data_IF_022782908212
#
_entry.id   IF_022782908212
#
_cell.length_a   1.000
_cell.length_b   1.000
_cell.length_c   1.000
_cell.angle_alpha   90.00
_cell.angle_beta   90.00
_cell.angle_gamma   90.00
#
_symmetry.space_group_name_H-M   'P 1'
#
loop_
_entity.id
_entity.type
_entity.pdbx_description
1 polymer ?
#
# COMPACT_ATOMS: atom_id res chain seq x y z
N UNK A 1 8.02 9.16 -5.00
CA UNK A 1 9.46 9.57 -5.44
C UNK A 1 9.14 10.51 -3.94
N UNK A 2 10.56 10.80 -3.96
CA UNK A 2 10.65 11.66 -2.79
C UNK A 2 11.66 12.99 -3.52
N UNK A 3 10.76 14.13 -3.71
CA UNK A 3 11.62 15.57 -4.49
C UNK A 3 12.21 16.36 -3.54
N UNK A 4 11.77 16.21 -1.94
CA UNK A 4 12.25 16.97 -0.63
C UNK A 4 14.30 16.08 -0.18
N UNK A 5 14.61 17.50 0.68
CA UNK A 5 15.82 17.04 0.74
C UNK A 5 15.95 16.03 2.06
N UNK A 6 14.95 15.73 2.58
CA UNK A 6 15.01 14.80 4.01
C UNK A 6 14.98 13.62 3.39
N UNK A 7 15.53 12.77 3.94
CA UNK A 7 15.49 11.02 3.83
C UNK A 7 13.71 10.83 4.57
N UNK A 8 13.27 9.87 3.85
CA UNK A 8 12.06 9.46 4.72
C UNK A 8 12.55 7.86 4.29
N UNK A 9 12.24 7.28 5.11
CA UNK A 9 11.76 5.17 5.74
C UNK A 9 10.45 5.23 5.58
N UNK A 10 9.89 4.91 4.22
CA UNK A 10 8.02 4.74 4.07
C UNK A 10 7.60 3.27 4.63
N UNK A 11 7.34 2.96 5.79
CA UNK A 11 6.41 2.24 6.15
C UNK A 11 5.09 1.38 5.77
N UNK A 12 5.18 0.54 5.78
CA UNK A 12 3.75 0.27 5.06
C UNK A 12 3.48 -1.00 6.31
N UNK A 13 2.01 -0.39 6.82
CA UNK A 13 1.30 -1.60 7.79
C UNK A 13 1.25 -2.81 7.07
N UNK A 14 1.09 -4.07 7.48
CA UNK A 14 0.12 -5.00 7.06
C UNK A 14 0.71 -5.80 5.78
N UNK A 15 2.04 -5.38 5.16
CA UNK A 15 2.84 -5.68 3.92
C UNK A 15 3.95 -5.58 3.85
N UNK A 16 4.72 -6.90 3.41
CA UNK A 16 5.85 -6.05 2.74
C UNK A 16 5.80 -5.98 1.39
N UNK A 17 6.48 -5.14 0.76
CA UNK A 17 6.45 -4.47 -0.68
C UNK A 17 8.64 -4.78 -1.21
N UNK A 18 8.42 -5.36 -2.31
CA UNK A 18 9.34 -5.39 -3.40
C UNK A 18 9.60 -3.75 -4.05
N UNK A 19 10.93 -3.23 -3.97
CA UNK A 19 11.44 -2.24 -4.58
C UNK A 19 11.79 -3.59 -6.05
N UNK A 20 11.05 -2.32 -7.10
CA UNK A 20 10.92 -3.19 -8.65
C UNK A 20 12.41 -2.25 -9.44
N UNK A 21 12.51 -0.92 -9.13
CA UNK A 21 13.58 -0.13 -9.42
C UNK A 21 13.58 1.09 -8.19
N UNK A 22 15.19 1.67 -8.49
CA UNK A 22 15.23 3.09 -8.29
C UNK A 22 15.74 4.04 -8.75
N UNK A 23 15.76 4.91 -9.25
CA UNK A 23 16.02 6.20 -9.98
C UNK A 23 15.95 5.33 -11.50
N UNK A 24 14.84 4.89 -11.88
CA UNK A 24 14.79 4.09 -12.94
C UNK A 24 15.99 2.70 -13.41
N UNK A 25 16.48 2.59 -12.67
CA UNK A 25 17.21 1.33 -12.18
C UNK A 25 17.04 0.06 -12.23
N UNK A 26 16.67 -1.25 -12.18
CA UNK A 26 15.92 -2.17 -11.74
C UNK A 26 17.03 -2.41 -10.46
N UNK A 27 16.12 -2.91 -9.50
CA UNK A 27 16.79 -3.60 -8.62
C UNK A 27 16.52 -4.90 -8.10
N UNK A 28 17.46 -6.42 -8.52
CA UNK A 28 17.49 -7.17 -8.76
C UNK A 28 18.26 -8.19 -7.43
N UNK A 29 17.05 -9.01 -6.55
CA UNK A 29 17.32 -10.14 -5.64
C UNK A 29 17.40 -9.29 -4.23
N UNK A 30 16.75 -7.96 -3.81
CA UNK A 30 16.47 -7.91 -2.68
C UNK A 30 15.10 -8.49 -2.14
N UNK A 31 15.24 -8.79 -0.86
CA UNK A 31 13.54 -9.39 0.07
C UNK A 31 13.40 -8.03 -0.30
N UNK A 32 11.74 -8.73 -0.17
CA UNK A 32 10.58 -7.92 0.41
C UNK A 32 10.60 -7.01 1.61
N UNK A 33 10.28 -5.52 1.88
CA UNK A 33 10.26 -4.98 3.20
C UNK A 33 9.09 -4.22 3.87
N UNK A 34 8.99 -4.28 4.60
CA UNK A 34 8.07 -3.67 5.32
C UNK A 34 7.91 -1.94 5.16
N UNK A 35 9.54 -1.52 4.72
CA UNK A 35 9.85 -0.04 5.35
C UNK A 35 11.26 0.11 4.43
N UNK A 36 10.75 0.89 3.77
CA UNK A 36 11.52 1.01 2.06
C UNK A 36 12.62 3.01 2.43
N UNK A 37 13.73 2.69 2.21
CA UNK A 37 14.33 3.81 2.62
C UNK A 37 13.95 4.84 1.48
N UNK A 38 14.05 5.87 1.30
CA UNK A 38 13.90 7.06 -0.07
C UNK A 38 14.60 8.29 0.71
N UNK A 39 15.60 7.94 -0.24
CA UNK A 39 16.55 9.35 -0.01
C UNK A 39 16.24 10.44 -0.99
N UNK A 40 16.62 11.72 -0.30
CA UNK A 40 16.18 13.02 -1.33
C UNK A 40 16.38 12.93 -1.99
N UNK A 41 15.56 13.55 -3.35
CA UNK A 41 15.82 13.74 -4.79
C UNK A 41 16.09 11.75 -5.81
N UNK A 42 14.90 11.29 -4.88
CA UNK A 42 15.39 9.67 -4.83
C UNK A 42 13.70 9.41 -5.77
N UNK A 43 13.78 7.93 -6.85
CA UNK A 43 12.77 7.45 -6.89
C UNK A 43 13.01 5.93 -6.46
N UNK A 44 11.16 5.28 -6.07
CA UNK A 44 11.23 3.90 -6.17
C UNK A 44 10.39 3.40 -6.89
N UNK A 45 10.14 2.66 -7.46
CA UNK A 45 9.03 1.95 -7.87
C UNK A 45 8.90 0.47 -6.87
N UNK A 46 7.65 -0.10 -6.49
CA UNK A 46 7.46 -0.53 -5.45
C UNK A 46 6.34 -1.89 -6.39
N UNK A 47 6.68 -3.03 -6.33
CA UNK A 47 5.40 -4.18 -6.35
C UNK A 47 5.21 -4.34 -4.90
N UNK A 48 3.34 -4.30 -4.93
CA UNK A 48 2.82 -4.50 -3.87
C UNK A 48 2.09 -5.95 -3.61
N UNK A 49 1.92 -6.93 -3.36
CA UNK A 49 0.96 -7.43 -3.17
C UNK A 49 -0.07 -7.88 -2.41
N UNK A 50 -1.17 -7.89 -2.92
CA UNK A 50 -2.52 -7.45 -1.91
C UNK A 50 -2.44 -8.80 -1.46
N UNK A 51 -2.05 -9.14 -0.50
CA UNK A 51 -2.94 -10.38 0.16
C UNK A 51 -3.94 -10.58 1.61
N UNK A 52 -3.94 -9.60 1.65
CA UNK A 52 -5.13 -9.41 3.00
C UNK A 52 -6.00 -8.03 2.95
N UNK A 53 -7.51 -8.67 3.57
CA UNK A 53 -8.34 -7.10 3.04
C UNK A 53 -7.80 -6.30 4.58
N UNK A 54 -8.33 -5.07 4.49
CA UNK A 54 -8.28 -3.96 5.31
C UNK A 54 -7.88 -2.95 5.06
N UNK A 55 -8.03 -1.68 5.67
CA UNK A 55 -7.32 -0.47 6.05
C UNK A 55 -6.12 -0.03 6.55
N UNK A 56 -4.91 -0.05 5.85
CA UNK A 56 -3.45 0.06 6.74
C UNK A 56 -3.06 1.33 6.30
N UNK A 57 -2.68 2.46 7.12
CA UNK A 57 -1.89 2.86 6.77
C UNK A 57 -0.14 3.04 6.22
N UNK A 58 0.15 4.40 5.56
CA UNK A 58 0.83 4.14 5.07
C UNK A 58 1.61 5.55 5.27
N UNK A 59 3.00 5.51 5.68
CA UNK A 59 3.81 6.76 6.58
C UNK A 59 5.31 7.20 6.42
N UNK A 60 5.81 7.64 6.15
CA UNK A 60 7.20 7.95 6.81
C UNK A 60 7.36 7.26 8.71
N UNK A 61 8.72 6.68 8.60
CA UNK A 61 8.72 5.96 9.96
C UNK A 61 9.50 7.43 10.81
N UNK A 62 9.52 8.50 10.99
CA UNK A 62 9.87 9.52 11.12
C UNK A 62 8.59 10.43 11.95
N UNK A 63 9.23 10.76 13.48
CA UNK A 63 7.83 11.18 14.11
C UNK A 63 7.41 12.75 13.44
N UNK A 64 8.36 13.41 13.25
CA UNK A 64 8.59 14.81 12.52
C UNK A 64 7.91 15.07 11.02
N UNK A 65 7.87 13.85 10.45
CA UNK A 65 7.29 13.94 9.05
C UNK A 65 5.41 13.57 9.37
N UNK A 66 5.07 12.87 10.47
CA UNK A 66 3.68 12.96 10.48
C UNK A 66 3.17 13.50 11.59
N UNK A 67 3.85 14.76 11.70
CA UNK A 67 2.99 16.01 12.42
C UNK A 67 3.20 17.51 11.65
N UNK A 68 2.32 18.42 12.09
CA UNK A 68 2.11 19.38 11.58
C UNK A 68 1.98 20.62 12.78
N UNK A 69 3.16 21.66 12.39
CA UNK A 69 3.94 21.93 14.21
C UNK A 69 3.91 21.68 14.83
N UNK A 70 4.20 19.78 15.79
CA UNK A 70 4.33 19.37 16.39
C UNK A 70 2.75 18.50 17.11
N UNK A 71 1.67 19.04 16.07
CA UNK A 71 0.55 18.07 16.48
C UNK A 71 0.49 16.90 15.33
N UNK A 72 0.10 15.90 16.40
CA UNK A 72 0.03 14.05 16.23
C UNK A 72 -1.69 14.03 15.78
N UNK A 73 -2.29 13.27 14.86
CA UNK A 73 -1.64 13.20 13.75
C UNK A 73 -1.98 13.93 12.37
N UNK A 74 -0.67 14.36 11.83
CA UNK A 74 -0.49 14.84 10.86
C UNK A 74 0.22 14.70 9.51
N UNK A 75 0.91 15.71 8.30
CA UNK A 75 1.71 14.66 7.91
C UNK A 75 1.70 14.54 6.60
N UNK A 76 2.78 13.35 6.39
CA UNK A 76 2.58 12.27 5.44
C UNK A 76 1.99 10.85 5.63
N UNK A 77 0.45 11.03 6.05
CA UNK A 77 -0.04 10.15 6.10
C UNK A 77 -1.05 9.75 4.81
N UNK A 78 -1.34 8.20 4.65
CA UNK A 78 -2.08 7.69 3.43
C UNK A 78 -2.75 6.43 4.02
N UNK A 79 -3.85 6.30 3.36
CA UNK A 79 -4.55 4.54 3.77
C UNK A 79 -4.40 3.96 2.89
N UNK A 80 -3.79 2.43 2.96
CA UNK A 80 -4.53 1.70 1.85
C UNK A 80 -5.63 0.95 2.11
N UNK A 81 -7.18 1.17 1.51
CA UNK A 81 -8.29 0.21 1.62
C UNK A 81 -8.43 -0.79 1.31
N UNK A 82 -7.79 -1.76 1.27
CA UNK A 82 -7.76 -2.69 1.09
C UNK A 82 -9.18 -4.24 1.35
N UNK A 83 -10.23 -3.11 1.66
CA UNK A 83 -11.04 -4.06 2.14
C UNK A 83 -12.28 -4.49 0.73
N UNK A 84 -12.49 -4.86 0.23
CA UNK A 84 -13.35 -5.37 -0.81
C UNK A 84 -14.75 -5.07 -0.58
N UNK A 85 -15.21 -4.15 -1.57
CA UNK A 85 -16.56 -4.00 -1.87
C UNK A 85 -16.68 -5.87 -3.46
N UNK A 86 -16.92 -6.58 -2.38
CA UNK A 86 -17.47 -7.98 -3.97
C UNK A 86 -19.19 -7.28 -3.23
N UNK A 87 -19.34 -6.78 -4.77
CA UNK A 87 -20.97 -6.87 -4.50
C UNK A 87 -21.26 -8.15 -4.32
N UNK A 88 -22.38 -8.20 -3.52
CA UNK A 88 -22.70 -9.58 -3.42
C UNK A 88 -23.21 -10.25 -4.53
N UNK A 89 -22.87 -11.57 -4.73
CA UNK A 89 -23.16 -12.36 -5.62
C UNK A 89 -24.56 -12.39 -5.23
N UNK A 90 -25.61 -11.85 -5.76
CA UNK A 90 -26.67 -12.52 -5.87
C UNK A 90 -27.19 -13.76 -6.29
N UNK A 91 -27.69 -14.83 -5.68
CA UNK A 91 -27.40 -15.95 -6.05
C UNK A 91 -28.98 -16.05 -6.30
N UNK A 92 -29.17 -15.77 -8.37
CA UNK A 92 -30.34 -15.93 -8.62
C UNK A 92 -30.54 -17.36 -8.32
N UNK A 93 -31.06 -18.10 -7.07
CA UNK A 93 -32.01 -18.99 -7.14
C UNK A 93 -33.45 -18.50 -7.64
N UNK A 94 -33.20 -19.10 -9.31
CA UNK A 94 -34.52 -19.05 -9.95
C UNK A 94 -34.74 -20.46 -10.14
N UNK A 95 -35.57 -21.09 -9.33
CA UNK A 95 -36.24 -22.38 -9.83
C UNK A 95 -36.18 -22.87 -10.82
N UNK A 96 -35.56 -24.01 -10.88
CA UNK A 96 -36.13 -25.02 -12.05
C UNK A 96 -37.38 -25.49 -12.26
N UNK A 97 -38.57 -24.99 -12.98
CA UNK A 97 -39.75 -25.57 -13.33
C UNK A 97 -39.38 -27.00 -14.49
N UNK A 98 -39.17 -28.17 -13.75
CA UNK A 98 -39.25 -29.36 -14.46
C UNK A 98 -41.02 -29.73 -14.78
N UNK A 99 -41.51 -29.43 -16.27
CA UNK A 99 -42.44 -30.24 -16.50
C UNK A 99 -42.23 -31.00 -17.95
N UNK A 100 -42.03 -32.50 -18.14
CA UNK A 100 -42.83 -33.55 -18.07
C UNK A 100 -43.77 -33.03 -18.72
N UNK A 101 -43.44 -33.88 -19.91
CA UNK A 101 -44.80 -34.49 -21.30
C UNK A 101 -45.11 -33.27 -22.28
#
# INVERSE_FOLDING_TARGET
>A
GNLGHVRHAIHFHGYHVEIVSRNNVPETMLPAKDTIPLPGYTTAELNLAVTQPGIFPVHPHSLTNVTDNGLYPHGQIVLIDASATQPSRRTRHGRSRRRRR
#
